data_IF_173993384860
#
_entry.id   IF_173993384860
#
_cell.length_a   1.000
_cell.length_b   1.000
_cell.length_c   1.000
_cell.angle_alpha   90.00
_cell.angle_beta   90.00
_cell.angle_gamma   90.00
#
_symmetry.space_group_name_H-M   'P 1'
#
loop_
_entity.id
_entity.type
_entity.pdbx_description
1 polymer ?
#
# COMPACT_ATOMS: atom_id res chain seq x y z
N UNK A 1 -22.24 -79.36 18.50
CA UNK A 1 -21.85 -77.64 19.01
C UNK A 1 -21.60 -76.56 18.02
N UNK A 2 -22.67 -75.85 17.52
CA UNK A 2 -22.62 -74.55 17.52
C UNK A 2 -22.35 -73.70 17.84
N UNK A 3 -20.79 -73.38 17.59
CA UNK A 3 -19.99 -72.31 18.07
C UNK A 3 -20.66 -70.80 17.22
N UNK A 4 -21.30 -69.86 18.46
CA UNK A 4 -22.10 -68.58 18.18
C UNK A 4 -20.42 -67.64 17.43
N UNK A 5 -20.66 -67.05 16.60
CA UNK A 5 -19.13 -66.46 16.29
C UNK A 5 -20.25 -64.83 15.95
N UNK A 6 -19.55 -64.08 16.45
CA UNK A 6 -19.70 -62.66 17.24
C UNK A 6 -19.10 -61.86 16.09
N UNK A 7 -19.40 -61.08 15.00
CA UNK A 7 -18.83 -60.22 14.17
C UNK A 7 -19.45 -59.01 14.41
N UNK A 8 -18.28 -57.85 14.60
CA UNK A 8 -18.48 -56.69 14.17
C UNK A 8 -18.25 -55.71 13.03
N UNK A 9 -18.78 -54.93 12.64
CA UNK A 9 -18.16 -54.37 11.39
C UNK A 9 -17.69 -52.89 12.15
N UNK A 10 -16.50 -51.85 11.27
CA UNK A 10 -16.31 -50.70 11.82
C UNK A 10 -15.68 -50.10 10.67
N UNK A 11 -16.67 -48.60 10.55
CA UNK A 11 -16.50 -47.83 9.23
C UNK A 11 -14.83 -46.93 10.36
N UNK A 12 -14.11 -47.08 9.32
CA UNK A 12 -12.99 -46.38 9.57
C UNK A 12 -12.49 -44.96 8.52
N UNK A 13 -12.54 -43.89 9.03
CA UNK A 13 -12.22 -42.76 8.64
C UNK A 13 -10.75 -42.68 9.23
N UNK A 14 -9.52 -42.16 7.73
CA UNK A 14 -8.45 -41.94 7.82
C UNK A 14 -8.40 -40.02 7.65
N UNK A 15 -7.74 -40.01 8.50
CA UNK A 15 -7.60 -38.29 8.67
C UNK A 15 -5.96 -37.99 7.70
N UNK A 16 -6.35 -36.91 6.73
CA UNK A 16 -5.38 -36.71 5.73
C UNK A 16 -4.74 -35.25 6.10
N UNK A 17 -3.57 -35.20 5.91
CA UNK A 17 -2.53 -33.92 6.21
C UNK A 17 -3.47 -32.68 5.74
N UNK A 18 -3.36 -31.75 5.66
CA UNK A 18 -3.79 -30.30 5.17
C UNK A 18 -2.89 -30.37 3.76
N UNK A 19 -3.42 -30.22 2.53
CA UNK A 19 -2.65 -29.72 1.55
C UNK A 19 -2.66 -28.31 1.02
N UNK A 20 -1.44 -28.12 0.48
CA UNK A 20 -0.34 -26.97 0.13
C UNK A 20 -0.70 -26.35 -1.16
N UNK A 21 -1.62 -25.98 -1.92
CA UNK A 21 -1.89 -25.67 -2.77
C UNK A 21 -0.62 -24.50 -3.87
N UNK A 22 -0.49 -23.53 -2.53
CA UNK A 22 1.21 -22.89 -3.17
C UNK A 22 1.16 -21.72 -2.15
N UNK A 23 1.67 -20.76 -2.30
CA UNK A 23 2.17 -19.27 -1.86
C UNK A 23 1.81 -18.57 -2.93
N UNK A 24 1.16 -17.69 -2.51
CA UNK A 24 0.77 -15.91 -2.99
C UNK A 24 2.04 -15.02 -2.73
N UNK A 25 2.94 -14.62 -3.28
CA UNK A 25 4.36 -13.79 -3.24
C UNK A 25 3.90 -12.85 -4.75
N UNK A 26 4.35 -11.32 -4.00
CA UNK A 26 4.96 -10.56 -5.16
C UNK A 26 5.75 -10.71 -6.48
N UNK A 27 5.64 -10.46 -7.03
CA UNK A 27 7.39 -10.08 -8.11
C UNK A 27 8.18 -10.31 -7.77
N UNK A 28 8.55 -8.73 -7.44
CA UNK A 28 9.69 -8.47 -6.76
C UNK A 28 9.60 -7.76 -5.50
N UNK A 29 10.62 -8.62 -4.34
CA UNK A 29 10.48 -8.76 -3.42
C UNK A 29 11.88 -7.05 -3.08
N UNK A 30 11.73 -6.48 -1.97
CA UNK A 30 12.68 -5.79 -1.83
C UNK A 30 13.16 -5.67 -0.09
N UNK A 31 14.55 -5.34 -0.18
CA UNK A 31 14.57 -5.56 1.57
C UNK A 31 14.06 -4.13 2.26
N UNK A 32 14.13 -4.42 3.26
CA UNK A 32 13.79 -3.44 4.32
C UNK A 32 12.22 -3.03 4.27
N UNK A 33 11.44 -3.54 3.36
CA UNK A 33 10.04 -3.53 2.86
C UNK A 33 9.65 -4.77 3.31
N UNK A 34 8.07 -4.50 3.92
CA UNK A 34 6.98 -5.30 4.33
C UNK A 34 6.02 -5.79 3.49
N UNK A 35 6.15 -7.66 3.39
CA UNK A 35 5.62 -7.85 2.51
C UNK A 35 4.53 -8.84 3.28
N UNK A 36 3.24 -8.76 2.21
CA UNK A 36 2.32 -9.66 2.49
C UNK A 36 2.27 -11.05 1.96
N UNK A 37 2.68 -12.17 2.53
CA UNK A 37 2.75 -13.23 2.32
C UNK A 37 1.17 -13.94 2.46
N UNK A 38 0.79 -14.99 1.42
CA UNK A 38 -0.59 -15.33 1.90
C UNK A 38 -0.20 -17.14 0.87
N UNK A 39 -0.81 -18.00 1.98
CA UNK A 39 -0.65 -18.77 1.72
C UNK A 39 -2.43 -19.72 1.05
N UNK A 40 -2.06 -20.49 0.44
CA UNK A 40 -3.10 -21.12 -0.32
C UNK A 40 -3.42 -22.71 0.76
N UNK A 41 -4.18 -23.30 1.57
CA UNK A 41 -3.85 -24.19 2.08
C UNK A 41 -5.81 -24.55 1.94
N UNK A 42 -5.65 -26.14 1.65
CA UNK A 42 -7.59 -26.36 1.90
C UNK A 42 -7.09 -28.02 2.55
N UNK A 43 -7.78 -28.38 3.33
CA UNK A 43 -8.49 -29.76 4.47
C UNK A 43 -9.16 -30.45 3.75
N UNK A 44 -9.52 -31.74 3.49
CA UNK A 44 -10.37 -32.40 2.99
C UNK A 44 -11.43 -32.64 4.50
N UNK A 45 -11.13 -32.89 5.30
CA UNK A 45 -12.04 -32.86 6.72
C UNK A 45 -12.84 -31.46 6.74
N UNK A 46 -12.17 -30.70 7.28
CA UNK A 46 -13.00 -29.32 7.19
C UNK A 46 -13.39 -28.92 5.87
N UNK A 47 -12.63 -29.37 4.89
CA UNK A 47 -13.85 -28.95 3.14
C UNK A 47 -15.16 -29.78 3.67
N UNK A 48 -15.62 -30.92 3.93
CA UNK A 48 -16.48 -31.96 4.31
C UNK A 48 -17.20 -32.14 5.53
N UNK A 49 -16.67 -30.92 5.94
CA UNK A 49 -17.38 -30.69 7.78
C UNK A 49 -17.45 -31.60 8.78
N UNK A 50 -16.58 -32.57 8.75
CA UNK A 50 -16.08 -33.70 9.90
C UNK A 50 -16.11 -33.10 11.18
N UNK A 51 -16.82 -33.43 11.83
CA UNK A 51 -16.21 -33.41 13.41
C UNK A 51 -16.01 -34.70 14.15
N UNK A 52 -14.53 -34.72 14.63
CA UNK A 52 -14.07 -35.77 15.43
C UNK A 52 -14.41 -35.60 16.68
N UNK A 53 -14.63 -36.45 17.23
CA UNK A 53 -14.29 -36.67 19.22
C UNK A 53 -13.21 -37.66 19.93
N UNK A 54 -12.34 -37.24 20.62
CA UNK A 54 -11.67 -37.87 21.10
C UNK A 54 -12.01 -38.76 22.55
N UNK A 55 -12.69 -40.12 22.39
CA UNK A 55 -13.02 -40.50 23.46
C UNK A 55 -11.59 -40.86 24.95
N UNK A 56 -11.57 -40.23 25.75
CA UNK A 56 -10.43 -39.97 26.67
C UNK A 56 -10.79 -40.27 28.04
N UNK A 57 -12.30 -41.45 27.91
CA UNK A 57 -12.80 -42.42 28.97
C UNK A 57 -13.70 -43.33 28.95
N UNK A 58 -12.80 -44.13 27.79
CA UNK A 58 -12.71 -45.53 27.40
C UNK A 58 -13.75 -46.37 28.08
N UNK A 59 -12.87 -46.58 29.53
CA UNK A 59 -13.29 -47.51 30.81
C UNK A 59 -14.68 -46.92 31.30
N UNK A 60 -15.56 -46.02 31.17
CA UNK A 60 -16.48 -45.87 31.65
C UNK A 60 -17.68 -46.59 31.00
N UNK A 61 -17.62 -47.72 29.94
CA UNK A 61 -18.94 -48.22 29.53
C UNK A 61 -19.39 -47.96 28.46
N UNK A 62 -19.57 -46.66 28.06
CA UNK A 62 -19.93 -45.57 27.15
C UNK A 62 -19.33 -46.10 25.70
N UNK A 63 -20.23 -46.06 24.90
CA UNK A 63 -19.56 -46.16 23.42
C UNK A 63 -20.18 -45.09 22.53
N UNK A 64 -20.63 -44.03 22.80
CA UNK A 64 -22.00 -42.84 22.24
C UNK A 64 -21.29 -41.71 22.67
N UNK A 65 -20.62 -41.11 23.90
CA UNK A 65 -20.29 -40.05 24.13
C UNK A 65 -19.47 -39.14 23.52
N UNK A 66 -19.46 -38.03 23.84
CA UNK A 66 -18.72 -36.91 22.72
C UNK A 66 -17.51 -36.69 23.67
N UNK A 67 -16.81 -37.16 23.98
CA UNK A 67 -15.97 -36.87 25.37
C UNK A 67 -15.36 -35.40 25.28
N UNK A 68 -14.32 -35.13 23.96
CA UNK A 68 -13.53 -34.15 23.63
C UNK A 68 -13.15 -33.88 22.13
N UNK A 69 -14.36 -32.70 21.68
CA UNK A 69 -13.85 -32.59 20.25
C UNK A 69 -12.25 -31.91 19.93
N UNK A 70 -12.57 -32.46 19.26
CA UNK A 70 -10.73 -31.94 17.77
C UNK A 70 -11.17 -31.13 17.39
N UNK A 71 -10.00 -30.11 17.01
CA UNK A 71 -10.79 -28.52 16.45
C UNK A 71 -10.46 -28.39 14.67
N UNK A 72 -11.10 -28.46 13.95
CA UNK A 72 -10.54 -28.44 12.47
C UNK A 72 -9.74 -27.43 12.17
N UNK A 73 -9.04 -26.02 13.20
CA UNK A 73 -8.46 -24.83 12.82
C UNK A 73 -6.93 -25.58 12.43
N UNK A 74 -6.94 -24.75 11.41
CA UNK A 74 -5.24 -25.28 10.89
C UNK A 74 -4.44 -24.13 11.70
N UNK A 75 -3.04 -24.61 11.72
CA UNK A 75 -2.33 -24.07 12.66
C UNK A 75 -1.13 -23.93 11.72
N UNK A 76 -0.71 -22.79 10.94
CA UNK A 76 0.25 -21.80 10.44
C UNK A 76 1.32 -21.87 10.89
N UNK A 77 2.54 -21.79 10.15
CA UNK A 77 3.67 -22.17 11.27
C UNK A 77 4.54 -20.83 9.32
N UNK A 78 5.35 -20.38 9.71
CA UNK A 78 6.41 -19.76 8.80
C UNK A 78 8.11 -19.46 9.20
N UNK A 79 8.76 -19.86 8.11
CA UNK A 79 10.10 -19.99 8.55
C UNK A 79 10.58 -18.97 7.34
N UNK A 80 11.27 -17.43 7.79
CA UNK A 80 11.47 -16.42 6.69
C UNK A 80 12.36 -16.72 5.82
N UNK A 81 13.70 -17.68 6.46
CA UNK A 81 14.36 -18.33 5.55
C UNK A 81 15.34 -19.00 6.15
N UNK A 82 15.10 -20.33 5.65
CA UNK A 82 15.61 -21.70 5.85
C UNK A 82 17.07 -21.72 5.88
N UNK A 83 18.04 -20.66 5.52
CA UNK A 83 19.46 -20.60 5.80
C UNK A 83 20.18 -20.56 6.74
N UNK A 84 19.48 -19.02 7.14
CA UNK A 84 19.45 -18.14 8.11
C UNK A 84 19.20 -18.79 9.86
N UNK A 85 20.07 -19.37 10.63
CA UNK A 85 19.32 -19.64 12.42
C UNK A 85 19.82 -17.94 13.04
N UNK A 86 18.46 -17.66 13.14
CA UNK A 86 17.98 -16.30 13.57
C UNK A 86 18.20 -16.73 15.52
N UNK A 87 17.54 -17.85 15.99
CA UNK A 87 17.41 -18.37 17.28
C UNK A 87 18.68 -18.51 17.86
N UNK A 88 19.69 -19.31 16.86
CA UNK A 88 21.13 -19.51 17.26
C UNK A 88 20.53 -21.02 17.68
N UNK A 89 20.20 -21.51 17.76
CA UNK A 89 20.04 -23.43 18.39
C UNK A 89 20.87 -23.88 17.50
N UNK A 90 21.68 -23.64 16.11
CA UNK A 90 22.18 -24.64 15.48
C UNK A 90 21.62 -25.46 14.46
N UNK A 91 20.15 -25.04 14.45
CA UNK A 91 18.92 -25.33 12.95
C UNK A 91 18.43 -24.47 12.67
N UNK A 92 18.63 -24.08 10.94
CA UNK A 92 18.62 -22.51 10.80
C UNK A 92 16.83 -23.02 10.00
N UNK A 93 16.26 -24.49 10.29
CA UNK A 93 15.20 -24.16 9.46
C UNK A 93 13.92 -24.73 10.19
N UNK A 94 13.81 -24.02 11.74
CA UNK A 94 13.15 -24.07 12.99
C UNK A 94 12.74 -22.53 13.53
N UNK A 95 12.87 -21.82 12.83
CA UNK A 95 12.88 -20.13 13.46
C UNK A 95 11.28 -20.06 13.09
N UNK A 96 9.99 -21.03 13.49
CA UNK A 96 8.83 -20.71 13.02
C UNK A 96 7.96 -19.26 13.90
N UNK A 97 7.70 -18.83 12.81
CA UNK A 97 6.84 -17.29 13.00
C UNK A 97 4.97 -17.76 12.92
N UNK A 98 4.50 -16.89 13.80
CA UNK A 98 3.39 -17.22 13.17
C UNK A 98 2.56 -16.57 12.98
N UNK A 99 1.54 -16.14 12.32
CA UNK A 99 0.82 -14.80 11.88
C UNK A 99 0.36 -14.33 13.29
N UNK A 100 0.36 -12.93 13.32
CA UNK A 100 -0.46 -11.87 13.62
C UNK A 100 -1.50 -11.52 12.91
N UNK A 101 -1.64 -11.38 12.18
CA UNK A 101 -2.72 -11.04 11.57
C UNK A 101 -4.66 -11.38 11.84
N UNK A 102 -5.84 -11.35 11.08
CA UNK A 102 -7.01 -11.74 11.27
C UNK A 102 -6.99 -13.07 11.09
N UNK A 103 -6.07 -12.95 9.60
CA UNK A 103 -6.43 -14.26 9.00
C UNK A 103 -4.99 -15.14 9.08
N UNK A 104 -5.65 -16.24 9.42
CA UNK A 104 -4.08 -17.62 9.65
C UNK A 104 -2.88 -17.23 8.81
N UNK A 105 -3.42 -17.49 7.77
CA UNK A 105 -3.08 -18.30 6.22
C UNK A 105 -2.25 -16.55 5.91
N UNK A 106 -2.18 -15.20 6.49
CA UNK A 106 -1.57 -13.97 5.97
C UNK A 106 -0.36 -13.83 6.90
N UNK A 107 0.67 -13.98 6.41
CA UNK A 107 2.09 -13.29 7.72
C UNK A 107 2.27 -12.00 6.14
N UNK A 108 2.72 -11.07 7.87
CA UNK A 108 4.05 -9.83 7.37
C UNK A 108 4.88 -10.03 7.42
N UNK A 109 6.57 -10.33 6.29
CA UNK A 109 7.83 -10.83 6.79
C UNK A 109 8.35 -9.65 6.06
N UNK A 110 9.41 -9.39 6.74
CA UNK A 110 10.56 -8.20 6.42
C UNK A 110 12.06 -9.12 6.35
N UNK A 111 12.52 -8.64 4.91
CA UNK A 111 14.55 -9.42 4.90
C UNK A 111 15.23 -7.85 5.16
N UNK A 112 16.01 -8.45 5.80
CA UNK A 112 17.16 -7.35 5.89
C UNK A 112 17.82 -6.91 5.03
N UNK A 113 18.44 -7.96 4.45
CA UNK A 113 19.66 -8.32 3.62
C UNK A 113 19.17 -9.10 2.30
N UNK A 114 19.81 -8.58 0.67
CA UNK A 114 19.58 -8.94 -0.39
C UNK A 114 19.92 -10.05 -0.31
N UNK A 115 19.42 -10.89 -1.58
CA UNK A 115 20.20 -12.29 -1.88
C UNK A 115 18.71 -13.19 -2.22
N UNK A 116 19.37 -14.61 -2.22
CA UNK A 116 18.46 -15.51 -1.95
C UNK A 116 17.93 -16.32 -0.82
N UNK A 117 16.85 -16.67 -0.29
CA UNK A 117 16.22 -16.99 0.73
C UNK A 117 15.47 -18.26 0.34
N UNK A 118 15.41 -19.29 1.58
CA UNK A 118 13.91 -20.33 0.96
C UNK A 118 13.27 -19.98 2.11
N UNK A 119 12.31 -19.56 1.67
CA UNK A 119 10.76 -19.85 2.32
C UNK A 119 9.66 -21.00 2.68
N UNK A 120 10.25 -21.32 3.70
CA UNK A 120 9.13 -22.41 4.17
C UNK A 120 7.67 -22.31 4.81
N UNK A 121 6.73 -23.21 4.33
CA UNK A 121 6.02 -23.00 5.48
C UNK A 121 5.07 -24.24 6.03
N UNK A 122 4.78 -23.86 7.26
CA UNK A 122 4.56 -25.70 8.12
C UNK A 122 2.60 -25.40 8.03
N UNK A 123 2.08 -26.09 7.54
CA UNK A 123 0.37 -26.21 8.20
C UNK A 123 0.06 -27.43 8.73
N UNK A 124 -0.52 -28.04 10.16
CA UNK A 124 -0.83 -28.48 10.67
C UNK A 124 -2.52 -28.57 10.96
N UNK A 125 -3.10 -30.04 11.35
CA UNK A 125 -4.07 -29.76 11.32
C UNK A 125 -4.33 -30.21 12.88
N UNK A 126 -5.67 -30.08 13.78
CA UNK A 126 -6.00 -30.30 15.10
C UNK A 126 -5.48 -31.53 15.33
N UNK A 127 -5.41 -32.61 14.34
CA UNK A 127 -4.68 -33.86 14.71
C UNK A 127 -3.47 -34.30 14.94
N UNK A 128 -2.48 -33.56 14.91
CA UNK A 128 -1.16 -33.05 14.13
C UNK A 128 -0.72 -33.51 13.52
N UNK A 129 -1.18 -33.60 12.09
CA UNK A 129 -0.83 -34.30 10.80
C UNK A 129 -0.60 -32.58 10.26
N UNK A 130 0.98 -32.77 9.44
CA UNK A 130 1.50 -31.23 9.13
C UNK A 130 1.64 -31.80 8.15
N UNK A 131 1.37 -30.76 6.78
CA UNK A 131 2.31 -30.52 5.67
C UNK A 131 4.15 -29.51 5.63
N UNK A 132 4.39 -29.60 4.70
CA UNK A 132 5.23 -28.68 4.33
C UNK A 132 5.41 -28.33 3.40
N UNK A 133 5.66 -26.56 2.48
CA UNK A 133 5.83 -26.45 1.48
C UNK A 133 6.87 -25.49 1.21
N UNK A 134 8.31 -25.49 0.64
CA UNK A 134 9.28 -24.19 0.48
C UNK A 134 9.28 -24.06 -0.73
N UNK A 135 9.56 -22.32 -1.21
CA UNK A 135 10.00 -21.82 -2.07
C UNK A 135 11.19 -20.88 -1.92
N UNK A 136 11.39 -20.88 -3.16
CA UNK A 136 12.34 -19.95 -2.99
C UNK A 136 12.42 -18.62 -3.52
N UNK A 137 12.87 -17.49 -2.73
CA UNK A 137 12.91 -15.86 -2.97
C UNK A 137 13.74 -15.61 -3.29
N UNK A 138 13.50 -14.09 -4.23
CA UNK A 138 15.00 -13.56 -4.15
C UNK A 138 14.31 -12.08 -3.96
N UNK A 139 15.53 -11.72 -3.14
CA UNK A 139 15.68 -10.12 -1.97
C UNK A 139 15.95 -9.30 -2.93
N UNK A 140 15.84 -8.49 -3.88
CA UNK A 140 16.40 -7.31 -4.29
C UNK A 140 16.74 -6.05 -3.60
N UNK A 141 18.15 -5.47 -3.70
CA UNK A 141 18.11 -4.47 -2.56
C UNK A 141 16.99 -3.02 -2.69
N UNK A 142 17.39 -2.12 -2.21
CA UNK A 142 16.35 -1.13 -2.01
C UNK A 142 16.32 -0.62 -3.16
N UNK A 143 15.28 0.01 -3.76
CA UNK A 143 15.25 0.81 -4.63
C UNK A 143 15.49 1.94 -4.63
N UNK A 144 16.72 2.34 -4.90
CA UNK A 144 17.45 3.98 -5.01
C UNK A 144 16.69 4.72 -5.97
N UNK A 145 16.32 5.67 -5.69
CA UNK A 145 15.23 6.77 -6.41
C UNK A 145 15.65 6.94 -7.55
N UNK A 146 14.92 7.66 -8.02
CA UNK A 146 14.92 7.34 -9.23
C UNK A 146 15.64 8.56 -9.86
N UNK A 147 17.22 8.33 -10.11
CA UNK A 147 17.63 10.04 -9.93
C UNK A 147 17.12 11.33 -10.65
N UNK A 148 17.06 11.67 -9.84
CA UNK A 148 16.39 13.13 -10.49
C UNK A 148 17.36 14.50 -10.87
N UNK A 149 16.99 15.21 -11.75
CA UNK A 149 17.90 16.51 -12.93
C UNK A 149 18.19 16.79 -11.82
N UNK A 150 18.02 16.85 -10.80
CA UNK A 150 19.10 17.55 -9.55
C UNK A 150 19.97 17.38 -8.94
N UNK A 151 20.28 15.65 -8.84
CA UNK A 151 21.15 15.28 -8.48
C UNK A 151 22.29 15.14 -9.58
N UNK A 152 22.17 15.44 -10.55
CA UNK A 152 23.84 15.66 -11.56
C UNK A 152 24.30 16.92 -11.13
N UNK A 153 25.68 16.35 -10.86
CA UNK A 153 26.59 17.55 -10.38
C UNK A 153 27.24 18.07 -11.29
N UNK A 154 27.61 19.57 -10.96
CA UNK A 154 28.44 20.07 -11.77
C UNK A 154 29.70 19.98 -12.66
N UNK A 155 30.09 19.16 -12.36
CA UNK A 155 31.43 17.83 -12.95
C UNK A 155 30.64 16.89 -13.53
N UNK A 156 29.41 16.31 -13.60
CA UNK A 156 29.11 15.37 -14.50
C UNK A 156 28.45 16.11 -15.82
N UNK A 157 27.62 17.06 -15.33
CA UNK A 157 27.63 17.93 -16.58
C UNK A 157 28.34 18.27 -17.98
N UNK A 158 29.82 19.07 -16.63
CA UNK A 158 30.33 19.37 -17.40
C UNK A 158 31.15 18.53 -18.71
N UNK A 159 31.29 16.60 -17.72
CA UNK A 159 31.81 15.84 -18.51
C UNK A 159 30.74 15.34 -19.57
N UNK A 160 29.55 15.35 -18.98
CA UNK A 160 28.61 14.76 -19.96
C UNK A 160 28.94 15.75 -21.56
N UNK A 161 28.88 17.47 -21.27
CA UNK A 161 29.03 18.21 -22.69
C UNK A 161 30.43 18.03 -22.90
N UNK A 162 31.21 17.56 -22.55
CA UNK A 162 32.70 17.11 -23.46
C UNK A 162 32.67 15.92 -23.69
N UNK A 163 31.77 14.63 -23.40
CA UNK A 163 31.81 13.87 -24.46
C UNK A 163 30.77 13.10 -25.30
N UNK A 164 29.67 13.87 -25.17
CA UNK A 164 28.61 13.98 -25.98
C UNK A 164 29.08 14.59 -27.72
N UNK A 165 30.07 14.80 -27.80
CA UNK A 165 30.72 15.64 -28.97
C UNK A 165 29.99 15.59 -29.86
N UNK A 166 29.82 16.61 -30.91
CA UNK A 166 28.90 17.38 -32.06
C UNK A 166 27.12 17.34 -32.10
N UNK A 167 27.13 15.88 -31.45
CA UNK A 167 25.53 15.81 -31.51
C UNK A 167 25.04 16.50 -29.86
N UNK A 168 25.46 16.88 -29.36
CA UNK A 168 24.95 17.95 -27.90
C UNK A 168 25.11 19.18 -28.01
N UNK A 169 25.87 19.68 -29.36
CA UNK A 169 25.83 20.81 -30.00
C UNK A 169 24.41 21.15 -30.86
N UNK A 170 23.97 19.83 -31.50
CA UNK A 170 22.88 19.96 -32.22
C UNK A 170 21.53 20.33 -31.08
N UNK A 171 21.24 19.14 -30.26
CA UNK A 171 20.21 19.88 -29.25
C UNK A 171 20.61 21.03 -28.59
N UNK A 172 21.81 21.73 -27.87
CA UNK A 172 21.13 22.88 -27.64
C UNK A 172 20.63 23.77 -28.44
N UNK A 173 21.17 23.63 -30.05
CA UNK A 173 21.00 24.22 -30.97
C UNK A 173 19.65 24.61 -31.32
N UNK A 174 18.81 23.13 -31.23
CA UNK A 174 17.30 23.19 -31.04
C UNK A 174 16.81 23.76 -29.54
N UNK A 175 17.24 23.56 -28.97
CA UNK A 175 16.66 24.27 -27.63
C UNK A 175 16.53 25.98 -27.90
N UNK A 176 17.77 26.48 -28.29
CA UNK A 176 17.88 27.96 -28.69
C UNK A 176 16.80 28.52 -29.27
N UNK A 177 16.62 27.67 -30.78
CA UNK A 177 16.16 27.89 -31.54
C UNK A 177 14.35 28.10 -31.25
N UNK A 178 14.12 27.07 -30.07
CA UNK A 178 12.86 26.77 -29.58
C UNK A 178 12.57 27.64 -28.46
N UNK A 179 13.16 28.17 -27.81
CA UNK A 179 13.69 29.64 -26.97
C UNK A 179 13.42 30.60 -27.77
N UNK A 180 14.00 30.94 -29.05
CA UNK A 180 14.00 32.09 -29.73
C UNK A 180 12.94 32.07 -30.55
N UNK A 181 11.76 31.26 -30.99
CA UNK A 181 10.72 30.93 -31.74
C UNK A 181 9.44 31.36 -30.63
N UNK A 182 9.62 30.65 -29.37
CA UNK A 182 9.18 31.07 -28.65
C UNK A 182 8.62 32.48 -28.17
N UNK A 183 9.67 33.03 -27.62
CA UNK A 183 9.80 34.49 -27.30
C UNK A 183 9.15 35.15 -28.49
N UNK A 184 9.83 35.10 -29.56
CA UNK A 184 9.00 35.59 -31.31
C UNK A 184 7.80 35.71 -31.57
N UNK A 185 6.93 34.50 -31.14
CA UNK A 185 5.87 34.08 -31.54
C UNK A 185 5.11 34.71 -30.17
N UNK A 186 5.47 34.89 -28.82
CA UNK A 186 4.96 35.66 -27.94
C UNK A 186 5.34 37.18 -28.15
N UNK A 187 5.74 37.40 -29.21
CA UNK A 187 6.24 39.24 -29.44
C UNK A 187 5.11 39.71 -30.74
N UNK A 188 4.32 38.47 -30.83
CA UNK A 188 3.35 38.89 -31.99
C UNK A 188 2.09 39.29 -30.99
N UNK A 189 1.96 40.61 -31.83
CA UNK A 189 0.17 40.79 -30.97
C UNK A 189 -1.04 39.70 -31.53
N UNK A 190 -1.23 39.03 -30.50
CA UNK A 190 -2.53 38.18 -31.19
C UNK A 190 -3.65 39.09 -31.85
N UNK A 191 -4.32 38.22 -32.57
CA UNK A 191 -5.82 39.14 -33.58
C UNK A 191 -6.75 39.90 -32.33
N UNK A 192 -6.73 39.62 -30.93
CA UNK A 192 -7.37 40.27 -29.57
C UNK A 192 -6.24 41.48 -28.98
N UNK A 193 -4.96 41.41 -29.36
CA UNK A 193 -4.10 42.67 -29.15
C UNK A 193 -4.71 43.81 -30.44
N UNK A 194 -4.60 43.31 -31.55
CA UNK A 194 -4.61 44.44 -32.30
C UNK A 194 -5.77 44.85 -32.68
N UNK A 195 -7.30 44.24 -32.41
CA UNK A 195 -8.37 44.38 -32.67
C UNK A 195 -8.76 45.61 -31.19
N UNK A 196 -7.92 45.19 -30.00
CA UNK A 196 -7.83 45.71 -28.95
C UNK A 196 -7.01 47.32 -29.69
N UNK A 197 -5.64 47.32 -30.10
CA UNK A 197 -5.07 48.78 -30.54
C UNK A 197 -5.64 49.43 -31.48
N UNK A 198 -6.93 48.62 -32.44
CA UNK A 198 -8.10 49.19 -33.38
C UNK A 198 -9.01 50.33 -32.24
N UNK A 199 -9.48 49.11 -31.69
CA UNK A 199 -10.56 49.78 -30.70
C UNK A 199 -10.03 50.71 -29.56
N UNK A 200 -9.10 51.02 -28.90
CA UNK A 200 -8.50 51.88 -28.56
C UNK A 200 -8.02 53.06 -29.31
N UNK A 201 -7.68 53.00 -30.82
CA UNK A 201 -7.84 54.12 -31.21
C UNK A 201 -9.30 54.59 -32.08
N UNK A 202 -10.00 53.89 -31.90
CA UNK A 202 -11.29 54.04 -32.22
C UNK A 202 -12.54 55.21 -30.96
N UNK A 203 -11.95 54.80 -30.24
CA UNK A 203 -12.14 55.32 -28.52
C UNK A 203 -10.93 55.92 -27.74
N UNK A 204 -10.63 57.07 -27.69
CA UNK A 204 -9.73 57.71 -27.02
C UNK A 204 -10.00 57.31 -25.19
N UNK A 205 -9.55 56.07 -25.23
CA UNK A 205 -9.44 55.39 -23.40
C UNK A 205 -8.38 55.49 -22.82
N UNK A 206 -7.99 56.38 -21.88
CA UNK A 206 -6.80 57.21 -21.24
C UNK A 206 -6.66 55.98 -20.32
N UNK A 207 -6.08 54.83 -20.89
CA UNK A 207 -5.24 53.71 -20.31
C UNK A 207 -5.90 52.86 -19.77
N UNK A 208 -5.53 51.26 -19.84
CA UNK A 208 -6.54 50.10 -19.72
C UNK A 208 -5.39 49.78 -18.96
N UNK A 209 -5.88 49.71 -17.27
CA UNK A 209 -5.04 48.97 -16.48
C UNK A 209 -5.00 47.33 -16.88
N UNK A 210 -4.21 46.76 -16.97
CA UNK A 210 -3.69 45.02 -16.72
C UNK A 210 -4.12 44.49 -15.85
N UNK A 211 -5.20 43.11 -16.47
CA UNK A 211 -5.65 42.28 -15.73
C UNK A 211 -6.98 42.30 -15.35
N UNK A 212 -8.01 41.93 -16.65
CA UNK A 212 -9.01 41.38 -16.09
C UNK A 212 -9.70 40.35 -17.24
N UNK A 213 -9.90 39.34 -17.00
CA UNK A 213 -10.37 38.56 -17.86
C UNK A 213 -11.70 39.48 -18.41
N UNK A 214 -12.30 39.38 -19.59
CA UNK A 214 -13.60 40.01 -19.87
C UNK A 214 -14.86 38.56 -19.91
N UNK A 215 -15.46 38.61 -18.63
CA UNK A 215 -16.27 37.63 -18.88
C UNK A 215 -17.01 36.97 -17.41
N UNK A 216 -16.71 37.99 -16.60
CA UNK A 216 -17.28 37.60 -15.05
C UNK A 216 -18.04 38.91 -14.80
N UNK A 217 -18.66 38.97 -14.05
CA UNK A 217 -20.00 39.92 -13.56
C UNK A 217 -19.22 41.07 -13.07
N UNK A 218 -19.23 42.53 -13.42
CA UNK A 218 -18.80 43.68 -12.62
C UNK A 218 -18.91 43.55 -11.33
N UNK A 219 -19.26 42.69 -10.20
CA UNK A 219 -19.77 43.25 -9.12
C UNK A 219 -18.61 43.76 -8.34
N UNK A 220 -18.21 45.30 -7.66
CA UNK A 220 -18.14 45.86 -7.12
C UNK A 220 -18.05 44.83 -5.66
N UNK A 221 -16.96 44.08 -5.19
CA UNK A 221 -17.07 43.54 -3.95
C UNK A 221 -17.65 44.13 -2.93
N UNK A 222 -18.80 44.07 -2.62
CA UNK A 222 -19.64 44.70 -1.26
C UNK A 222 -18.61 45.09 -0.31
N UNK A 223 -18.99 46.32 -0.03
CA UNK A 223 -17.65 47.31 0.65
C UNK A 223 -17.59 46.82 1.79
N UNK A 224 -16.42 46.39 2.34
CA UNK A 224 -15.83 45.91 3.71
C UNK A 224 -17.07 46.55 4.55
N UNK A 225 -16.97 45.41 5.41
CA UNK A 225 -18.09 45.41 6.79
C UNK A 225 -17.28 46.90 7.83
N UNK A 226 -17.83 48.13 7.92
CA UNK A 226 -17.20 48.91 8.74
C UNK A 226 -17.24 48.65 9.93
N UNK A 227 -15.77 48.49 10.31
CA UNK A 227 -15.34 48.28 11.61
C UNK A 227 -15.90 49.46 12.53
N UNK A 228 -16.66 49.21 13.39
CA UNK A 228 -17.07 50.73 14.56
C UNK A 228 -16.00 51.05 15.74
N UNK A 229 -15.85 52.45 15.59
CA UNK A 229 -14.62 52.56 16.35
C UNK A 229 -15.92 52.55 17.53
N UNK A 230 -14.88 52.72 19.05
CA UNK A 230 -15.34 52.91 20.66
C UNK A 230 -16.64 53.33 20.36
N UNK A 231 -16.57 55.05 20.21
CA UNK A 231 -17.67 55.87 20.33
C UNK A 231 -18.47 55.77 19.65
N UNK A 232 -18.39 55.20 18.03
CA UNK A 232 -19.79 54.42 17.15
C UNK A 232 -20.23 53.54 17.97
N UNK A 233 -20.02 52.27 18.64
CA UNK A 233 -20.59 51.15 19.23
C UNK A 233 -21.14 51.72 20.26
N UNK A 234 -21.50 53.09 20.84
CA UNK A 234 -22.17 53.73 21.62
C UNK A 234 -23.11 54.38 21.48
N UNK A 235 -23.42 54.39 20.17
CA UNK A 235 -24.01 55.18 20.21
C UNK A 235 -25.79 54.77 19.47
N UNK A 236 -26.61 54.41 19.78
CA UNK A 236 -28.06 53.59 19.80
C UNK A 236 -28.47 53.19 18.35
N UNK A 237 -28.11 54.58 17.46
CA UNK A 237 -28.23 54.74 16.22
C UNK A 237 -27.15 53.79 15.16
N UNK A 238 -26.44 53.12 15.50
CA UNK A 238 -25.37 52.29 15.08
C UNK A 238 -25.54 50.90 14.70
N UNK A 239 -26.90 50.74 15.38
CA UNK A 239 -27.50 48.96 15.38
C UNK A 239 -26.33 48.42 16.47
N UNK A 240 -25.26 48.45 16.72
CA UNK A 240 -24.18 47.80 17.49
C UNK A 240 -25.48 47.28 18.55
N UNK A 241 -25.63 45.44 19.15
CA UNK A 241 -26.52 45.06 20.36
C UNK A 241 -24.92 44.90 21.03
N UNK A 242 -24.68 45.67 22.03
CA UNK A 242 -23.86 44.84 23.32
C UNK A 242 -23.93 43.31 24.02
N UNK A 243 -23.11 42.32 23.93
CA UNK A 243 -23.61 40.90 24.61
C UNK A 243 -23.29 41.40 26.33
N UNK A 244 -24.76 40.91 26.58
CA UNK A 244 -25.00 41.32 28.41
C UNK A 244 -23.97 40.23 28.65
N UNK A 245 -23.10 40.61 29.72
CA UNK A 245 -22.55 40.37 30.65
C UNK A 245 -23.28 39.62 31.51
N UNK A 246 -23.52 38.29 31.89
CA UNK A 246 -23.85 38.07 33.16
C UNK A 246 -23.05 38.71 34.20
N UNK A 247 -23.71 38.79 35.25
CA UNK A 247 -23.54 39.59 36.16
C UNK A 247 -23.05 37.94 37.34
N UNK A 248 -21.99 37.42 37.85
CA UNK A 248 -22.29 36.63 38.90
C UNK A 248 -22.49 37.49 40.34
#
# INVERSE_FOLDING_TARGET
>A
GTGDVTRAEFNIHIDSPPEISGIDLPDEIYEDFKIAVIVNVSDAESLADLVFYRDNDVMDGSNSDRSRTISNDLVIKWEKDALIDQDGDGIPDNDWITSNETLATLVTLIWDDPGEAILLVRVCDGMGLCDEYETDVTILPEQDADPSLSDFSWDEWKSWMSDAGSDALGFIALILAALILGWLVMRQPNETEEEAKQNAETYEVEHADDGGMLGMDHHLPPPAPKILSKQERRSDDSGYIRPLRRRE
#
